data_IF_686357190997
#
_entry.id   IF_686357190997
#
_cell.length_a   1.000
_cell.length_b   1.000
_cell.length_c   1.000
_cell.angle_alpha   90.00
_cell.angle_beta   90.00
_cell.angle_gamma   90.00
#
_symmetry.space_group_name_H-M   'P 1'
#
loop_
_entity.id
_entity.type
_entity.pdbx_description
1 polymer ?
#
# COMPACT_ATOMS: atom_id res chain seq x y z
N UNK A 1 26.64 -17.83 18.03
CA UNK A 1 26.47 -17.03 17.04
C UNK A 1 25.87 -17.44 15.86
N UNK A 2 24.44 -17.26 15.44
CA UNK A 2 23.65 -18.23 14.61
C UNK A 2 24.25 -17.52 13.43
N UNK A 3 25.21 -17.59 12.23
CA UNK A 3 24.85 -16.98 10.78
C UNK A 3 23.94 -16.76 10.33
N UNK A 4 23.18 -16.45 10.59
CA UNK A 4 21.77 -16.20 9.51
C UNK A 4 22.54 -15.54 7.89
N UNK A 5 22.08 -16.53 7.59
CA UNK A 5 22.53 -16.77 5.38
C UNK A 5 21.81 -15.24 4.71
N UNK A 6 22.39 -14.81 4.33
CA UNK A 6 21.79 -14.02 3.24
C UNK A 6 20.30 -14.00 2.83
N UNK A 7 19.46 -12.98 2.87
CA UNK A 7 18.40 -13.38 2.16
C UNK A 7 17.67 -14.23 3.27
N UNK A 8 17.68 -14.71 4.42
CA UNK A 8 16.96 -15.34 5.33
C UNK A 8 15.64 -14.87 5.87
N UNK A 9 16.04 -13.17 5.93
CA UNK A 9 14.44 -12.42 6.09
C UNK A 9 13.50 -12.58 5.68
N UNK A 10 13.75 -12.65 3.48
CA UNK A 10 12.83 -12.99 2.47
C UNK A 10 11.80 -13.79 3.03
N UNK A 11 13.19 -15.38 2.79
CA UNK A 11 12.44 -16.56 3.44
C UNK A 11 11.43 -16.85 4.44
N UNK A 12 11.13 -15.75 5.63
CA UNK A 12 10.79 -15.70 6.56
C UNK A 12 9.44 -15.23 5.73
N UNK A 13 9.47 -13.80 5.26
CA UNK A 13 8.77 -12.97 5.04
C UNK A 13 7.48 -14.15 4.06
N UNK A 14 7.94 -14.73 3.10
CA UNK A 14 7.63 -15.50 2.39
C UNK A 14 6.70 -16.85 2.87
N UNK A 15 6.94 -17.08 4.30
CA UNK A 15 6.36 -18.41 4.84
C UNK A 15 4.85 -17.63 5.86
N UNK A 16 5.80 -16.45 6.03
CA UNK A 16 4.49 -15.82 6.93
C UNK A 16 3.01 -15.55 6.10
N UNK A 17 1.78 -16.08 6.45
CA UNK A 17 0.33 -15.89 5.91
C UNK A 17 0.07 -14.73 5.74
N UNK A 18 0.18 -14.47 7.37
CA UNK A 18 -0.55 -12.50 7.27
C UNK A 18 0.05 -11.38 6.69
N UNK A 19 1.30 -11.67 5.78
CA UNK A 19 2.20 -10.57 4.88
C UNK A 19 1.16 -10.10 3.94
N UNK A 20 0.77 -8.55 3.39
CA UNK A 20 0.79 -8.45 2.03
C UNK A 20 1.88 -7.77 1.37
N UNK A 21 2.26 -8.22 0.41
CA UNK A 21 3.27 -8.31 -0.61
C UNK A 21 2.96 -7.39 -1.65
N UNK A 22 3.37 -6.12 -1.63
CA UNK A 22 2.91 -5.31 -3.06
C UNK A 22 4.50 -4.94 -4.07
N UNK A 23 4.27 -5.40 -5.19
CA UNK A 23 5.24 -5.35 -6.03
C UNK A 23 5.47 -3.95 -6.72
N UNK A 24 6.33 -3.37 -7.16
CA UNK A 24 6.87 -2.55 -8.06
C UNK A 24 7.81 -2.48 -8.95
N UNK A 25 8.35 -1.60 -9.95
CA UNK A 25 9.48 -1.47 -10.86
C UNK A 25 10.71 -1.97 -10.31
N UNK A 26 10.85 -1.42 -9.50
CA UNK A 26 12.48 -1.76 -8.82
C UNK A 26 12.65 -1.74 -7.06
N UNK A 27 11.36 -2.43 -6.46
CA UNK A 27 10.94 -2.42 -5.22
C UNK A 27 10.10 -3.54 -4.63
N UNK A 28 9.80 -4.36 -3.45
CA UNK A 28 9.41 -5.05 -3.27
C UNK A 28 8.67 -4.38 -1.56
N UNK A 29 7.55 -3.90 -1.40
CA UNK A 29 6.82 -3.29 -0.11
C UNK A 29 6.12 -4.78 0.71
N UNK A 30 6.76 -4.98 1.77
CA UNK A 30 5.86 -5.78 2.69
C UNK A 30 4.89 -5.46 4.01
N UNK A 31 3.90 -5.64 3.84
CA UNK A 31 2.98 -4.72 4.49
C UNK A 31 2.68 -5.52 5.53
N UNK A 32 2.11 -5.49 7.01
CA UNK A 32 1.57 -5.96 7.98
C UNK A 32 0.83 -4.60 8.53
N UNK A 33 -0.42 -5.05 8.74
CA UNK A 33 -1.84 -4.08 9.43
C UNK A 33 -1.36 -2.66 9.06
N UNK A 34 -1.45 -2.15 7.37
CA UNK A 34 -1.21 -0.61 7.12
C UNK A 34 0.09 -0.34 7.33
N UNK A 35 1.01 -0.96 8.11
CA UNK A 35 2.02 -0.56 8.15
C UNK A 35 2.94 -1.09 6.94
N UNK A 36 4.27 -0.57 6.48
CA UNK A 36 5.59 -0.95 6.34
C UNK A 36 6.41 -1.50 6.46
N UNK A 37 6.43 -2.80 6.71
CA UNK A 37 8.01 -3.88 7.52
C UNK A 37 8.85 -3.62 7.00
N UNK A 38 9.08 -3.82 5.68
CA UNK A 38 9.77 -3.70 4.44
C UNK A 38 9.82 -3.28 3.46
N UNK A 39 10.51 -2.20 3.02
CA UNK A 39 10.66 -1.81 1.39
C UNK A 39 11.86 -2.34 0.76
N UNK A 40 12.39 -2.97 0.05
CA UNK A 40 12.99 -3.69 -0.67
C UNK A 40 13.53 -3.67 -1.82
N UNK A 41 14.90 -2.74 -2.13
CA UNK A 41 15.03 -2.27 -3.52
C UNK A 41 16.31 -2.87 -3.94
N UNK A 42 16.19 -2.87 -5.19
CA UNK A 42 17.59 -3.07 -5.67
C UNK A 42 18.59 -2.01 -6.18
N UNK A 43 19.65 -2.34 -5.55
CA UNK A 43 20.22 -1.34 -5.23
C UNK A 43 21.85 -2.47 -5.50
N UNK A 44 22.71 -2.47 -6.15
CA UNK A 44 24.00 -2.40 -6.49
C UNK A 44 24.04 -3.62 -6.81
N UNK A 45 23.19 -4.37 -7.84
CA UNK A 45 23.27 -5.92 -8.01
C UNK A 45 22.25 -6.57 -6.64
N UNK A 46 21.92 -6.09 -5.29
CA UNK A 46 20.84 -6.83 -4.51
C UNK A 46 20.22 -6.23 -3.89
N UNK A 47 19.27 -7.00 -3.33
CA UNK A 47 18.25 -6.54 -2.47
C UNK A 47 18.46 -6.31 -0.98
N UNK A 48 18.22 -4.51 -1.03
CA UNK A 48 18.15 -4.45 0.51
C UNK A 48 16.97 -3.73 0.59
N UNK A 49 16.69 -4.70 2.03
CA UNK A 49 15.50 -4.19 2.59
C UNK A 49 15.85 -3.23 3.94
N UNK A 50 15.26 -1.94 4.01
CA UNK A 50 14.76 -1.21 4.75
C UNK A 50 13.44 -1.13 5.55
N UNK A 51 13.55 -0.48 6.56
CA UNK A 51 12.63 -0.52 7.43
C UNK A 51 12.77 0.35 8.62
N UNK A 52 11.68 0.69 9.32
CA UNK A 52 11.39 1.94 10.24
C UNK A 52 12.07 1.35 11.51
N UNK A 53 12.78 2.05 12.11
CA UNK A 53 13.50 2.33 13.44
C UNK A 53 12.45 1.90 14.42
N UNK A 54 11.14 2.19 14.15
CA UNK A 54 9.95 2.14 15.49
C UNK A 54 9.62 0.54 15.31
N UNK A 55 9.80 0.12 14.38
CA UNK A 55 9.67 -1.87 14.60
C UNK A 55 10.89 -2.54 15.39
N UNK A 56 11.93 -1.80 15.41
CA UNK A 56 12.83 -2.69 15.52
C UNK A 56 13.13 -2.93 17.20
N UNK A 57 11.95 -3.03 18.23
CA UNK A 57 11.37 -3.13 19.42
C UNK A 57 11.74 -4.19 19.62
N UNK A 58 12.57 -5.13 20.60
CA UNK A 58 12.65 -6.28 21.17
C UNK A 58 11.25 -6.27 22.08
N UNK A 59 10.66 -7.45 22.14
CA UNK A 59 9.54 -7.63 22.92
C UNK A 59 9.79 -8.14 24.16
N UNK A 60 10.62 -7.29 25.01
CA UNK A 60 10.83 -7.82 26.58
C UNK A 60 10.32 -6.94 27.63
N UNK A 61 9.23 -7.74 28.44
CA UNK A 61 8.58 -7.26 29.45
C UNK A 61 9.72 -7.19 30.59
N UNK A 62 10.41 -5.78 30.92
CA UNK A 62 11.20 -5.56 31.46
C UNK A 62 11.40 -3.86 32.00
N UNK A 63 11.47 -4.16 33.49
CA UNK A 63 11.31 -2.36 34.38
C UNK A 63 12.62 -2.09 33.83
N UNK A 64 13.04 -0.90 33.46
CA UNK A 64 14.25 0.04 33.65
C UNK A 64 13.86 0.77 35.04
N UNK A 65 15.11 0.93 35.43
CA UNK A 65 14.97 2.10 37.11
C UNK A 65 15.42 3.10 36.22
N UNK A 66 14.64 4.21 36.57
CA UNK A 66 14.76 5.99 36.76
C UNK A 66 16.31 5.82 37.25
N UNK A 67 17.13 6.70 37.13
CA UNK A 67 18.42 6.92 37.43
C UNK A 67 18.05 8.27 38.04
N UNK A 68 18.57 9.38 39.12
CA UNK A 68 18.63 10.41 39.64
C UNK A 68 19.26 11.49 38.81
N UNK A 69 19.55 11.14 37.90
CA UNK A 69 20.38 12.08 36.29
C UNK A 69 19.14 11.99 35.18
N UNK A 70 18.20 11.35 35.81
CA UNK A 70 16.70 11.44 34.60
C UNK A 70 17.30 10.33 34.14
N UNK A 71 18.60 9.61 33.43
CA UNK A 71 18.79 8.32 32.95
C UNK A 71 17.74 7.36 32.98
N UNK A 72 17.31 6.52 32.17
CA UNK A 72 17.09 4.96 32.30
C UNK A 72 17.90 4.19 31.67
N UNK A 73 17.63 2.95 32.93
CA UNK A 73 18.48 1.95 33.67
C UNK A 73 18.04 1.15 32.16
N UNK A 74 18.21 1.14 31.20
CA UNK A 74 18.45 0.15 30.09
C UNK A 74 19.45 -0.10 29.33
N UNK A 75 19.87 -1.53 28.70
CA UNK A 75 20.70 -1.31 27.64
C UNK A 75 20.01 -1.89 26.47
N UNK A 76 20.73 -0.41 25.17
CA UNK A 76 19.85 -0.56 24.06
C UNK A 76 20.01 -1.87 23.40
N UNK A 77 20.87 -2.70 23.19
CA UNK A 77 21.67 -3.81 22.89
C UNK A 77 20.48 -4.96 23.08
N UNK A 78 20.08 -5.22 24.48
CA UNK A 78 18.84 -5.92 25.04
C UNK A 78 17.63 -4.90 24.45
N UNK A 79 16.63 -3.42 24.26
CA UNK A 79 16.17 -3.32 23.43
C UNK A 79 15.84 -3.14 22.26
N UNK A 80 16.92 -3.02 21.50
CA UNK A 80 16.64 -3.09 20.13
C UNK A 80 17.13 -4.31 19.08
N UNK A 81 16.48 -4.58 18.04
CA UNK A 81 17.29 -4.94 17.06
C UNK A 81 18.44 -4.73 16.30
N UNK A 82 19.29 -4.57 16.16
CA UNK A 82 20.27 -4.41 15.21
C UNK A 82 20.67 -5.06 14.18
N UNK A 83 20.57 -6.46 14.08
CA UNK A 83 20.39 -7.38 13.12
C UNK A 83 19.19 -8.20 13.33
N UNK A 84 18.89 -8.54 11.72
CA UNK A 84 17.87 -9.43 11.58
C UNK A 84 18.47 -11.11 12.21
N UNK A 85 17.89 -11.75 13.22
CA UNK A 85 18.11 -12.44 14.04
C UNK A 85 17.17 -14.04 13.13
N UNK A 86 16.22 -13.85 12.55
CA UNK A 86 15.08 -14.84 11.85
C UNK A 86 14.04 -14.42 12.37
N UNK A 87 13.03 -15.36 12.70
CA UNK A 87 11.81 -15.46 12.60
C UNK A 87 11.34 -14.43 14.10
N UNK A 88 12.14 -14.99 15.22
CA UNK A 88 11.72 -13.98 16.37
C UNK A 88 11.90 -12.57 16.06
N UNK A 89 12.71 -11.97 15.04
CA UNK A 89 13.14 -10.39 14.57
C UNK A 89 11.90 -9.96 14.00
N UNK A 90 11.54 -10.67 12.82
CA UNK A 90 10.05 -10.56 12.35
C UNK A 90 9.09 -10.77 13.38
N UNK A 91 8.81 -11.21 14.14
CA UNK A 91 7.90 -11.80 15.20
C UNK A 91 7.31 -10.45 15.89
N UNK A 92 8.73 -10.02 16.52
CA UNK A 92 8.84 -8.77 17.24
C UNK A 92 8.35 -7.56 16.43
N UNK A 93 9.00 -7.63 15.05
CA UNK A 93 8.21 -6.39 14.66
C UNK A 93 7.02 -6.16 13.46
N UNK A 94 6.52 -7.13 13.74
CA UNK A 94 4.80 -7.53 13.20
C UNK A 94 3.76 -7.24 14.66
N UNK A 95 4.41 -7.45 15.65
CA UNK A 95 4.06 -6.98 16.97
C UNK A 95 4.15 -5.13 17.28
N UNK A 96 5.35 -4.73 17.22
CA UNK A 96 5.85 -3.78 17.06
C UNK A 96 4.58 -2.59 16.03
N UNK A 97 4.47 -3.24 15.38
CA UNK A 97 3.61 -2.72 13.84
C UNK A 97 1.91 -2.57 14.47
N UNK A 98 1.87 -3.80 15.07
CA UNK A 98 0.30 -3.75 15.46
C UNK A 98 -0.04 -2.85 16.98
N UNK A 99 0.74 -2.71 17.49
CA UNK A 99 0.34 -1.51 18.48
C UNK A 99 0.31 0.00 18.14
N UNK A 100 0.92 0.27 16.82
CA UNK A 100 0.86 1.52 16.07
C UNK A 100 -0.07 1.20 15.35
N UNK A 101 -0.66 0.69 14.63
CA UNK A 101 -1.92 0.64 13.54
C UNK A 101 -3.43 1.25 14.31
N UNK A 102 -3.72 1.87 13.63
CA UNK A 102 -4.96 2.54 14.14
C UNK A 102 -6.35 1.48 13.67
N UNK A 103 -7.62 1.61 13.95
CA UNK A 103 -8.52 0.76 13.23
C UNK A 103 -8.72 0.80 12.06
N UNK A 104 -8.47 1.77 11.54
CA UNK A 104 -8.83 1.79 9.67
C UNK A 104 -7.69 1.33 9.12
N UNK A 105 -6.27 1.03 9.64
CA UNK A 105 -5.23 0.14 8.94
C UNK A 105 -5.40 -1.62 9.42
N UNK A 106 -6.24 -1.59 10.61
CA UNK A 106 -6.60 -3.10 10.65
C UNK A 106 -7.23 -3.21 10.33
N UNK A 107 -8.29 -3.18 9.73
CA UNK A 107 -9.52 -3.43 9.38
C UNK A 107 -9.72 -3.52 8.28
N UNK A 108 -8.80 -2.44 7.12
CA UNK A 108 -8.51 -2.84 5.47
C UNK A 108 -7.18 -4.08 5.95
N UNK A 109 -6.21 -4.08 6.93
CA UNK A 109 -5.68 -5.56 6.25
C UNK A 109 -6.28 -6.79 6.22
N UNK A 110 -7.10 -6.53 7.47
CA UNK A 110 -8.38 -8.00 7.43
C UNK A 110 -8.97 -8.06 6.19
N UNK A 111 -9.45 -7.42 5.40
CA UNK A 111 -10.16 -7.20 4.18
C UNK A 111 -8.92 -7.41 3.03
N UNK A 112 -7.49 -7.06 2.86
CA UNK A 112 -6.51 -7.73 2.04
C UNK A 112 -6.41 -9.26 2.31
N UNK A 113 -5.78 -9.68 3.70
CA UNK A 113 -5.34 -10.92 3.73
C UNK A 113 -6.79 -12.09 3.02
N UNK A 114 -7.53 -11.47 3.53
CA UNK A 114 -9.37 -12.62 3.48
C UNK A 114 -9.47 -12.66 1.67
N UNK A 115 -8.88 -11.29 0.94
CA UNK A 115 -9.32 -11.31 -0.67
C UNK A 115 -8.04 -12.06 -1.36
N UNK A 116 -8.94 -12.97 -1.87
CA UNK A 116 -7.75 -13.87 -3.35
C UNK A 116 -7.58 -12.86 -4.49
N UNK A 117 -8.41 -11.70 -4.58
CA UNK A 117 -8.62 -10.87 -5.88
C UNK A 117 -8.03 -9.69 -5.31
N UNK A 118 -6.94 -9.83 -4.68
CA UNK A 118 -5.85 -8.69 -4.22
C UNK A 118 -4.67 -8.99 -5.03
N UNK A 119 -4.68 -7.49 -6.18
CA UNK A 119 -3.23 -7.75 -7.03
C UNK A 119 -2.08 -7.04 -6.39
N UNK A 120 -2.90 -5.57 -5.54
CA UNK A 120 -1.79 -4.60 -5.13
C UNK A 120 -2.50 -3.82 -3.55
N UNK A 121 -1.61 -3.12 -2.94
CA UNK A 121 -1.88 -1.99 -2.20
C UNK A 121 -1.21 -0.79 -1.58
N UNK A 122 -1.28 0.20 -1.46
CA UNK A 122 -0.77 1.76 -1.57
C UNK A 122 -0.28 2.08 -2.45
N UNK A 123 -1.32 2.47 -3.03
CA UNK A 123 -0.66 2.42 -4.71
C UNK A 123 -0.88 4.11 -4.93
N UNK A 124 0.02 4.47 -5.44
CA UNK A 124 0.83 5.99 -5.80
C UNK A 124 0.25 5.72 -7.23
N UNK A 125 -0.54 6.96 -7.67
CA UNK A 125 -0.59 6.38 -9.36
C UNK A 125 0.12 7.35 -10.09
N UNK A 126 0.73 8.59 -9.30
CA UNK A 126 2.06 9.53 -9.79
C UNK A 126 3.19 8.98 -10.05
N UNK A 127 3.44 8.56 -10.86
CA UNK A 127 5.09 8.21 -10.74
C UNK A 127 5.72 7.87 -12.52
N UNK A 128 6.95 8.44 -13.04
CA UNK A 128 7.56 8.38 -14.18
C UNK A 128 6.23 8.27 -15.37
N UNK A 129 6.70 9.42 -15.96
CA UNK A 129 6.32 10.03 -17.47
C UNK A 129 7.11 8.94 -18.34
N UNK A 130 6.65 8.71 -18.93
CA UNK A 130 7.23 8.15 -20.57
C UNK A 130 6.81 8.88 -21.62
N UNK A 131 7.84 9.97 -22.17
CA UNK A 131 8.38 10.61 -22.98
C UNK A 131 8.07 9.44 -24.50
N UNK A 132 6.75 9.40 -24.56
CA UNK A 132 6.78 9.31 -26.15
C UNK A 132 7.54 9.14 -27.55
N UNK A 133 7.77 9.01 -28.14
CA UNK A 133 9.32 9.40 -29.17
C UNK A 133 8.05 10.13 -30.24
N UNK A 134 8.42 11.46 -30.13
CA UNK A 134 7.84 12.35 -31.13
C UNK A 134 8.59 12.22 -33.13
N UNK A 135 7.89 11.44 -34.00
CA UNK A 135 8.48 11.49 -35.28
C UNK A 135 8.53 13.07 -35.60
N UNK A 136 9.31 13.72 -36.80
CA UNK A 136 9.42 13.79 -38.01
C UNK A 136 10.82 14.51 -38.55
N UNK A 137 10.75 14.27 -39.56
CA UNK A 137 12.08 15.12 -40.69
C UNK A 137 13.46 15.56 -40.47
N UNK A 138 14.13 15.34 -40.84
CA UNK A 138 15.50 15.85 -41.79
C UNK A 138 15.14 17.63 -42.19
N UNK A 139 15.81 18.75 -41.84
CA UNK A 139 17.44 18.68 -42.61
C UNK A 139 18.84 19.56 -42.31
N UNK A 140 19.53 18.79 -42.57
CA UNK A 140 20.67 19.51 -43.16
C UNK A 140 21.55 20.57 -42.02
N UNK A 141 22.55 20.59 -42.14
CA UNK A 141 24.08 21.48 -41.33
C UNK A 141 23.55 22.60 -40.43
N UNK A 142 24.81 22.70 -39.45
CA UNK A 142 26.00 23.08 -38.41
C UNK A 142 26.30 22.97 -37.38
N UNK A 143 27.06 22.26 -37.03
CA UNK A 143 27.39 22.29 -35.76
C UNK A 143 28.70 23.44 -35.10
N UNK A 144 29.10 24.01 -34.02
CA UNK A 144 28.91 23.86 -32.59
C UNK A 144 28.44 25.12 -32.18
N UNK A 145 28.11 25.47 -31.28
CA UNK A 145 28.46 25.93 -29.63
C UNK A 145 27.86 25.72 -28.46
N UNK A 146 28.25 25.29 -27.49
CA UNK A 146 27.84 25.55 -25.77
C UNK A 146 27.38 23.69 -25.17
N UNK A 147 27.91 23.69 -24.10
CA UNK A 147 27.60 22.29 -23.00
C UNK A 147 26.47 23.13 -22.03
N UNK A 148 25.93 22.79 -21.19
CA UNK A 148 26.00 20.94 -20.83
C UNK A 148 24.82 20.72 -20.21
N UNK A 149 24.86 19.05 -20.37
CA UNK A 149 24.36 18.18 -19.74
C UNK A 149 22.78 18.36 -18.93
N UNK A 150 21.61 17.68 -19.18
CA UNK A 150 20.95 17.56 -18.69
C UNK A 150 20.31 16.05 -18.72
N UNK A 151 21.67 15.48 -17.46
CA UNK A 151 21.20 14.14 -16.87
C UNK A 151 20.23 14.23 -15.71
N UNK A 152 18.93 14.00 -16.04
CA UNK A 152 17.92 13.34 -15.13
C UNK A 152 18.59 11.94 -14.45
N UNK A 153 18.88 11.57 -13.47
CA UNK A 153 19.42 10.61 -12.89
C UNK A 153 18.52 9.88 -11.91
N UNK A 154 18.28 8.30 -12.68
CA UNK A 154 17.42 7.39 -12.11
C UNK A 154 17.47 7.26 -10.91
N UNK A 155 18.40 8.05 -10.24
CA UNK A 155 18.10 8.32 -8.30
C UNK A 155 17.41 8.63 -7.53
N UNK A 156 16.77 10.05 -8.44
CA UNK A 156 15.24 10.85 -7.54
C UNK A 156 14.17 10.30 -7.96
N UNK A 157 13.96 9.28 -8.89
CA UNK A 157 12.68 8.96 -8.59
C UNK A 157 12.52 7.44 -7.69
N UNK A 158 13.71 7.28 -7.22
CA UNK A 158 13.89 5.90 -6.30
C UNK A 158 13.56 6.66 -4.98
N UNK A 159 14.16 7.76 -4.81
CA UNK A 159 14.15 9.02 -3.36
C UNK A 159 12.97 9.00 -3.30
N UNK A 160 11.96 9.37 -4.43
CA UNK A 160 10.39 9.68 -4.37
C UNK A 160 9.66 9.15 -3.67
N UNK A 161 9.70 7.43 -4.17
CA UNK A 161 9.03 6.36 -3.54
C UNK A 161 9.09 5.91 -2.26
N UNK A 162 10.54 5.83 -1.98
CA UNK A 162 10.79 6.08 -0.55
C UNK A 162 9.87 7.09 0.56
N UNK A 163 10.84 8.43 0.41
CA UNK A 163 10.00 8.85 1.18
C UNK A 163 8.75 9.25 1.22
N UNK A 164 7.64 9.09 0.14
CA UNK A 164 6.12 8.65 -0.19
C UNK A 164 5.45 7.88 0.99
N UNK A 165 6.77 6.63 0.59
CA UNK A 165 6.31 5.55 1.99
C UNK A 165 6.59 5.59 3.53
N UNK A 166 7.90 6.64 3.35
CA UNK A 166 7.90 6.84 4.48
C UNK A 166 7.07 8.60 5.32
N UNK A 167 6.75 9.15 4.18
CA UNK A 167 6.13 10.32 4.98
C UNK A 167 4.14 9.74 5.35
N UNK A 168 3.63 8.67 4.88
CA UNK A 168 2.52 7.99 5.06
C UNK A 168 2.39 7.20 6.29
N UNK A 169 3.79 6.91 6.69
CA UNK A 169 3.83 6.53 7.82
C UNK A 169 3.80 7.11 9.32
N UNK A 170 4.22 8.43 8.94
CA UNK A 170 4.11 9.27 10.03
C UNK A 170 2.97 10.31 10.07
N UNK A 171 2.38 10.51 9.09
CA UNK A 171 1.05 10.98 8.86
C UNK A 171 -0.27 10.44 9.34
N UNK A 172 -0.07 8.88 9.55
CA UNK A 172 -1.11 8.41 10.58
C UNK A 172 -1.25 8.04 11.87
N UNK A 173 -0.41 9.07 12.47
CA UNK A 173 -0.42 9.11 14.22
C UNK A 173 -0.57 10.45 14.98
N UNK A 174 -1.13 11.25 13.97
CA UNK A 174 -1.43 12.28 14.69
C UNK A 174 -3.00 12.87 15.52
N UNK A 175 -3.37 12.73 15.92
CA UNK A 175 -4.31 13.22 17.11
C UNK A 175 -3.56 14.45 18.17
N UNK A 176 -4.54 15.69 17.83
CA UNK A 176 -4.55 16.33 19.02
C UNK A 176 -3.07 17.69 18.73
N UNK A 177 -3.40 18.58 18.37
CA UNK A 177 -2.66 20.00 19.14
C UNK A 177 -1.74 20.36 19.70
N UNK A 178 -0.59 20.70 18.82
CA UNK A 178 0.17 21.94 19.18
C UNK A 178 0.48 23.03 18.13
N UNK A 179 0.49 24.02 17.67
CA UNK A 179 0.40 25.14 16.58
C UNK A 179 1.73 25.94 15.87
N UNK A 180 1.48 25.83 15.05
CA UNK A 180 2.89 27.12 13.95
C UNK A 180 4.02 26.19 14.55
N UNK A 181 4.34 25.61 13.21
CA UNK A 181 5.31 26.62 12.04
C UNK A 181 5.43 26.33 10.74
N UNK A 182 4.60 26.57 9.75
CA UNK A 182 4.07 26.19 8.00
C UNK A 182 5.50 26.00 7.84
N UNK A 183 5.53 24.43 7.58
CA UNK A 183 6.80 23.57 6.73
C UNK A 183 5.88 24.11 5.39
N UNK A 184 6.50 23.92 3.83
CA UNK A 184 6.34 23.94 2.48
C UNK A 184 5.19 22.75 2.14
N UNK A 185 4.28 23.04 1.74
CA UNK A 185 2.94 22.21 1.44
C UNK A 185 4.02 20.93 0.63
N UNK A 186 4.58 19.60 1.16
CA UNK A 186 4.50 18.22 0.36
C UNK A 186 3.16 18.03 0.05
N UNK A 187 3.03 18.19 -1.18
CA UNK A 187 2.16 17.70 -2.42
C UNK A 187 1.87 16.52 -1.95
N UNK A 188 0.96 16.11 -0.94
CA UNK A 188 0.50 14.71 -0.85
C UNK A 188 -0.03 13.92 -1.67
N UNK A 189 0.96 13.15 -2.14
CA UNK A 189 0.35 11.99 -3.47
C UNK A 189 -0.98 11.40 -2.64
N UNK A 190 -1.98 11.81 -3.32
CA UNK A 190 -2.97 10.74 -2.94
C UNK A 190 -3.25 9.29 -3.90
N UNK A 191 -3.55 8.25 -2.70
CA UNK A 191 -2.89 7.25 -2.94
C UNK A 191 -4.09 5.82 -3.15
N UNK A 192 -4.41 5.14 -4.02
CA UNK A 192 -5.67 4.39 -3.80
C UNK A 192 -5.23 3.35 -2.69
N UNK A 193 -5.98 2.51 -2.16
CA UNK A 193 -5.53 1.35 -1.12
C UNK A 193 -5.72 0.22 -1.61
N UNK A 194 -6.51 -0.43 -2.65
CA UNK A 194 -6.71 -1.69 -3.03
C UNK A 194 -6.17 -1.77 -4.76
N UNK A 195 -5.93 -2.47 -5.43
CA UNK A 195 -6.64 -2.89 -6.26
C UNK A 195 -6.39 -4.73 -6.73
N UNK A 196 -7.76 -5.02 -7.46
CA UNK A 196 -8.25 -6.48 -7.66
C UNK A 196 -8.21 -6.58 -8.94
N UNK A 197 -8.52 -7.73 -9.46
CA UNK A 197 -9.16 -8.59 -10.66
C UNK A 197 -10.02 -8.67 -10.95
N UNK A 198 -11.42 -8.61 -11.21
CA UNK A 198 -12.39 -9.05 -11.82
C UNK A 198 -12.42 -9.56 -12.81
N UNK A 199 -13.65 -10.46 -13.33
CA UNK A 199 -14.41 -10.94 -14.53
C UNK A 199 -15.57 -10.61 -14.93
N UNK A 200 -15.61 -10.07 -16.03
CA UNK A 200 -17.36 -10.25 -16.27
C UNK A 200 -17.50 -9.88 -17.82
N UNK A 201 -18.70 -10.43 -18.64
CA UNK A 201 -18.45 -10.30 -19.58
C UNK A 201 -17.18 -10.73 -20.82
N UNK A 202 -16.79 -12.02 -20.44
CA UNK A 202 -15.75 -12.51 -20.47
C UNK A 202 -14.54 -11.61 -20.34
N UNK A 203 -14.13 -10.17 -19.88
CA UNK A 203 -13.04 -9.82 -19.78
C UNK A 203 -12.48 -9.76 -18.10
N UNK A 204 -11.15 -9.81 -18.38
CA UNK A 204 -10.88 -9.43 -17.04
C UNK A 204 -10.50 -8.14 -16.69
N UNK A 205 -11.28 -7.30 -15.88
CA UNK A 205 -10.95 -5.70 -15.33
C UNK A 205 -10.14 -5.74 -14.06
N UNK A 206 -8.48 -5.03 -14.14
CA UNK A 206 -8.23 -4.26 -13.11
C UNK A 206 -9.09 -3.05 -12.52
N UNK A 207 -9.47 -3.33 -11.15
CA UNK A 207 -10.11 -2.72 -10.11
C UNK A 207 -9.44 -2.36 -9.02
N UNK A 208 -9.97 -0.59 -8.84
CA UNK A 208 -9.07 0.04 -7.52
C UNK A 208 -10.24 0.48 -6.66
N UNK A 209 -9.42 0.36 -5.15
CA UNK A 209 -10.72 0.63 -4.37
C UNK A 209 -10.21 1.77 -3.54
N UNK A 210 -11.16 2.44 -3.05
CA UNK A 210 -10.65 3.14 -1.56
C UNK A 210 -11.06 2.51 -0.39
N UNK A 211 -10.70 2.43 0.72
CA UNK A 211 -11.43 1.70 2.02
C UNK A 211 -11.50 2.90 3.09
N UNK A 212 -12.86 3.31 3.39
CA UNK A 212 -12.64 3.90 4.86
C UNK A 212 -13.18 3.07 6.09
N UNK A 213 -12.48 3.32 7.03
CA UNK A 213 -13.17 3.15 8.05
C UNK A 213 -14.68 4.13 8.86
N UNK A 214 -15.68 3.61 9.27
CA UNK A 214 -17.31 4.19 8.93
C UNK A 214 -16.91 5.61 10.17
N UNK A 215 -15.83 5.17 11.02
CA UNK A 215 -15.64 6.64 12.03
C UNK A 215 -14.77 7.56 11.04
N UNK A 216 -14.23 7.13 10.12
CA UNK A 216 -14.09 8.67 9.09
C UNK A 216 -14.64 9.75 9.04
N UNK A 217 -14.45 11.03 8.86
CA UNK A 217 -15.27 11.98 8.37
C UNK A 217 -15.12 12.42 6.84
N UNK A 218 -14.64 11.95 6.39
CA UNK A 218 -14.55 12.07 4.91
C UNK A 218 -15.81 11.25 3.95
N UNK A 219 -16.14 10.69 5.13
CA UNK A 219 -17.74 10.01 4.39
C UNK A 219 -18.65 10.61 4.50
N UNK A 220 -18.46 11.62 5.43
CA UNK A 220 -19.92 13.26 5.95
C UNK A 220 -19.57 14.11 5.62
N UNK A 221 -20.64 15.07 5.17
CA UNK A 221 -20.71 15.90 4.62
C UNK A 221 -22.30 16.91 5.36
N UNK A 222 -22.06 18.17 5.21
CA UNK A 222 -23.34 18.70 5.38
C UNK A 222 -24.13 19.05 4.20
N UNK A 223 -25.35 18.95 4.53
CA UNK A 223 -26.01 18.60 3.17
C UNK A 223 -25.76 19.60 1.75
N UNK A 224 -25.23 20.55 1.77
CA UNK A 224 -24.90 21.81 1.11
C UNK A 224 -23.04 21.50 0.65
N UNK A 225 -22.73 20.34 1.07
CA UNK A 225 -21.35 20.24 0.65
C UNK A 225 -21.22 18.80 0.29
N UNK A 226 -20.01 18.42 -0.71
CA UNK A 226 -20.10 17.37 -0.88
C UNK A 226 -18.95 16.75 0.10
N UNK A 227 -19.19 15.37 0.05
CA UNK A 227 -18.09 14.47 1.30
C UNK A 227 -17.13 14.27 0.53
N UNK A 228 -16.04 14.67 1.51
CA UNK A 228 -14.51 14.92 0.92
C UNK A 228 -14.30 13.46 -0.15
N UNK A 229 -14.77 12.52 0.56
CA UNK A 229 -14.21 11.01 -0.24
C UNK A 229 -14.67 11.15 -1.53
N UNK A 230 -15.76 11.66 -2.08
CA UNK A 230 -16.57 12.04 -3.75
C UNK A 230 -15.18 12.77 -4.33
N UNK A 231 -14.68 13.72 -3.73
CA UNK A 231 -13.81 14.56 -4.35
C UNK A 231 -12.84 13.94 -4.80
N UNK A 232 -12.21 12.90 -3.15
CA UNK A 232 -11.05 12.15 -3.52
C UNK A 232 -11.22 11.13 -4.99
N UNK A 233 -12.38 10.17 -5.26
CA UNK A 233 -12.91 9.38 -6.13
C UNK A 233 -12.64 9.75 -7.60
N UNK A 234 -13.40 11.30 -7.29
CA UNK A 234 -13.24 11.84 -9.10
C UNK A 234 -11.68 11.83 -9.49
N UNK A 235 -10.81 12.77 -8.38
CA UNK A 235 -9.39 12.91 -8.87
C UNK A 235 -8.72 11.45 -9.24
N UNK A 236 -9.11 10.69 -8.64
CA UNK A 236 -8.70 8.85 -8.97
C UNK A 236 -9.25 8.74 -10.23
N UNK A 237 -10.25 8.59 -10.15
CA UNK A 237 -11.41 8.45 -11.49
C UNK A 237 -10.47 9.11 -13.41
N UNK A 238 -10.29 10.49 -12.44
CA UNK A 238 -9.28 11.32 -13.55
C UNK A 238 -8.04 10.34 -14.02
N UNK A 239 -7.48 10.18 -12.94
CA UNK A 239 -5.77 10.32 -12.89
C UNK A 239 -5.65 8.31 -13.35
N UNK A 240 -6.77 7.72 -13.40
CA UNK A 240 -7.01 6.02 -14.03
C UNK A 240 -7.34 6.46 -15.53
N UNK A 241 -8.43 7.47 -15.44
CA UNK A 241 -8.57 7.62 -17.41
C UNK A 241 -7.33 8.33 -17.86
N UNK A 242 -6.79 8.89 -17.41
CA UNK A 242 -5.34 9.54 -17.91
C UNK A 242 -4.02 7.90 -18.20
N UNK A 243 -4.28 7.39 -16.98
CA UNK A 243 -2.59 6.66 -17.10
C UNK A 243 -3.07 4.99 -17.68
N UNK A 244 -4.44 5.22 -18.03
CA UNK A 244 -4.82 3.65 -18.79
C UNK A 244 -3.89 2.87 -19.14
N UNK A 245 -3.48 3.18 -20.27
CA UNK A 245 -2.37 2.36 -21.10
C UNK A 245 -1.28 1.83 -20.11
N UNK A 246 -0.50 3.03 -19.58
CA UNK A 246 0.37 2.29 -18.59
C UNK A 246 0.25 1.66 -17.67
N UNK A 247 -1.06 1.87 -16.69
CA UNK A 247 -1.73 1.04 -15.64
C UNK A 247 -1.96 -0.53 -16.24
N UNK A 248 -2.84 -0.18 -16.85
CA UNK A 248 -3.16 -1.96 -17.75
C UNK A 248 -1.42 -2.78 -18.36
N UNK A 249 -0.25 -2.15 -18.61
CA UNK A 249 0.61 -2.84 -19.18
C UNK A 249 1.34 -3.21 -17.25
N UNK A 250 1.38 -2.00 -16.69
CA UNK A 250 2.26 -2.40 -15.56
C UNK A 250 1.30 -3.36 -14.60
N UNK A 251 0.15 -3.58 -14.62
CA UNK A 251 -0.21 -4.69 -13.74
C UNK A 251 -0.51 -5.78 -14.21
N UNK A 252 0.03 -6.12 -15.81
CA UNK A 252 0.03 -7.14 -16.22
C UNK A 252 1.33 -7.60 -15.79
N UNK A 253 2.53 -6.71 -15.71
CA UNK A 253 4.06 -7.18 -15.29
C UNK A 253 3.28 -7.61 -13.91
N UNK A 254 2.88 -6.88 -13.12
CA UNK A 254 2.63 -7.12 -11.63
C UNK A 254 1.67 -8.87 -11.56
N UNK A 255 0.97 -8.60 -12.58
CA UNK A 255 0.72 -10.47 -12.33
C UNK A 255 1.71 -11.12 -12.45
N UNK A 256 2.76 -11.56 -13.41
CA UNK A 256 3.79 -12.04 -13.20
C UNK A 256 4.95 -12.28 -12.35
N UNK A 257 4.82 -11.17 -11.97
CA UNK A 257 5.63 -11.30 -10.81
C UNK A 257 5.15 -11.98 -9.60
N UNK A 258 3.77 -11.63 -9.59
CA UNK A 258 2.98 -12.23 -8.29
C UNK A 258 2.77 -14.08 -8.61
N UNK A 259 2.91 -14.19 -9.57
CA UNK A 259 2.89 -15.40 -9.99
C UNK A 259 4.23 -16.26 -10.15
N UNK A 260 5.50 -15.25 -10.05
CA UNK A 260 7.29 -15.70 -9.51
C UNK A 260 6.46 -16.02 -8.43
N UNK A 261 6.32 -14.82 -7.65
CA UNK A 261 6.23 -15.26 -5.78
C UNK A 261 5.33 -15.91 -4.84
N UNK A 262 4.30 -16.62 -5.83
CA UNK A 262 3.68 -17.77 -5.21
C UNK A 262 4.66 -18.66 -5.56
N UNK A 263 5.24 -19.40 -6.86
CA UNK A 263 6.34 -20.35 -7.03
C UNK A 263 7.02 -20.99 -5.34
N UNK A 264 8.40 -19.25 -5.40
CA UNK A 264 8.73 -18.93 -4.44
C UNK A 264 8.05 -19.32 -3.11
N UNK A 265 6.77 -18.91 -2.68
CA UNK A 265 6.40 -18.87 -1.37
C UNK A 265 6.10 -20.57 -1.12
N UNK A 266 5.57 -21.55 -2.53
CA UNK A 266 5.15 -22.91 -2.16
C UNK A 266 6.70 -23.84 -1.90
N UNK A 267 8.05 -23.09 -2.88
CA UNK A 267 9.37 -23.64 -2.24
C UNK A 267 9.64 -23.72 -1.22
N UNK A 268 9.56 -22.62 -0.21
CA UNK A 268 9.73 -22.22 1.03
C UNK A 268 8.93 -22.75 1.91
N UNK A 269 7.74 -23.81 1.71
CA UNK A 269 7.10 -24.10 2.35
C UNK A 269 6.06 -23.19 3.37
N UNK A 270 5.67 -21.90 2.83
CA UNK A 270 4.91 -20.67 3.09
C UNK A 270 2.77 -21.50 2.84
N UNK A 271 2.38 -21.00 4.00
CA UNK A 271 1.17 -21.76 4.23
C UNK A 271 0.10 -20.43 3.46
N UNK A 272 0.27 -19.73 2.24
CA UNK A 272 -0.29 -19.19 1.87
C UNK A 272 -1.72 -19.46 1.49
N UNK A 273 -2.46 -19.05 0.81
CA UNK A 273 -3.57 -19.42 -0.38
C UNK A 273 -3.06 -19.00 -1.07
N UNK A 274 -3.50 -20.03 -2.07
CA UNK A 274 -3.11 -20.10 -3.46
C UNK A 274 -3.43 -19.33 -4.24
N UNK A 275 -2.76 -18.87 -5.43
CA UNK A 275 -2.72 -17.48 -6.27
C UNK A 275 -4.09 -17.67 -7.14
N UNK A 276 -4.70 -16.60 -7.01
CA UNK A 276 -6.01 -16.10 -7.62
C UNK A 276 -5.47 -16.63 -9.30
N UNK A 277 -6.99 -17.26 -9.79
CA UNK A 277 -6.79 -17.94 -11.48
C UNK A 277 -6.74 -16.69 -11.90
N UNK A 278 -7.58 -15.92 -11.46
CA UNK A 278 -7.58 -14.28 -12.72
C UNK A 278 -6.18 -13.72 -12.91
N UNK A 279 -5.22 -13.72 -11.82
CA UNK A 279 -3.55 -13.67 -11.81
C UNK A 279 -2.80 -13.94 -12.82
N UNK A 280 -3.39 -15.55 -12.17
CA UNK A 280 -2.59 -16.33 -12.93
C UNK A 280 -2.76 -16.36 -14.88
N UNK A 281 -4.15 -16.12 -15.27
CA UNK A 281 -4.72 -15.79 -16.64
C UNK A 281 -4.21 -14.72 -17.21
N UNK A 282 -3.80 -13.60 -16.43
CA UNK A 282 -3.44 -12.42 -16.87
C UNK A 282 -1.79 -12.57 -16.78
N UNK A 283 -0.92 -13.20 -16.36
CA UNK A 283 0.45 -13.21 -15.92
C UNK A 283 0.59 -14.14 -17.80
N UNK A 284 -0.21 -15.57 -17.56
CA UNK A 284 -0.30 -16.20 -18.78
C UNK A 284 -0.45 -15.59 -20.59
N UNK A 285 -0.77 -14.28 -20.42
CA UNK A 285 -1.20 -12.98 -21.72
C UNK A 285 -2.34 -12.57 -21.93
N UNK A 286 -3.42 -13.29 -20.78
CA UNK A 286 -5.07 -12.85 -20.93
C UNK A 286 -5.35 -11.36 -20.96
N UNK A 287 -5.97 -10.51 -22.05
CA UNK A 287 -6.24 -9.56 -21.71
C UNK A 287 -6.70 -8.86 -20.69
N UNK A 288 -6.33 -7.75 -20.26
CA UNK A 288 -6.77 -7.18 -19.05
C UNK A 288 -7.50 -5.72 -19.08
N UNK A 289 -7.94 -5.00 -19.07
CA UNK A 289 -9.10 -3.57 -19.43
C UNK A 289 -8.91 -3.18 -17.87
N UNK A 290 -8.50 -1.80 -17.91
CA UNK A 290 -8.96 -0.76 -16.46
C UNK A 290 -10.23 -0.46 -16.56
N UNK A 291 -10.84 -1.33 -15.20
CA UNK A 291 -12.07 0.25 -14.87
C UNK A 291 -11.67 1.62 -14.06
N UNK A 292 -11.98 2.09 -14.67
CA UNK A 292 -11.41 3.70 -14.24
C UNK A 292 -12.35 4.34 -13.43
N UNK A 293 -13.43 3.01 -13.19
CA UNK A 293 -14.36 3.83 -11.79
C UNK A 293 -13.90 3.30 -10.75
N UNK A 294 -13.29 3.93 -9.71
CA UNK A 294 -12.62 3.44 -8.27
C UNK A 294 -14.37 3.27 -7.40
N UNK A 295 -13.99 2.10 -6.64
CA UNK A 295 -15.24 1.37 -5.31
C UNK A 295 -14.62 1.83 -4.31
N UNK A 296 -15.69 2.93 -3.62
CA UNK A 296 -15.73 2.77 -2.31
C UNK A 296 -16.43 1.58 -1.51
N UNK A 297 -15.33 1.22 -0.38
CA UNK A 297 -15.19 0.22 0.71
C UNK A 297 -15.29 1.27 2.27
N UNK A 298 -17.08 0.55 2.68
CA UNK A 298 -16.68 0.91 4.23
C UNK A 298 -17.39 0.43 5.24
N UNK A 299 -15.56 0.19 6.24
CA UNK A 299 -15.98 -1.13 7.29
C UNK A 299 -15.78 -0.49 8.41
N UNK A 300 -16.07 -1.19 9.34
CA UNK A 300 -15.94 -1.05 11.16
C UNK A 300 -16.75 -0.56 11.50
N UNK A 301 -18.44 -1.14 11.01
CA UNK A 301 -19.54 -0.83 11.89
C UNK A 301 -20.24 -1.99 11.98
N UNK A 302 -21.22 -2.00 13.19
CA UNK A 302 -22.25 -2.86 13.58
C UNK A 302 -23.86 -2.90 12.38
N UNK A 303 -24.27 -3.51 12.87
CA UNK A 303 -26.02 -3.61 12.13
C UNK A 303 -27.08 -2.27 13.06
N UNK A 304 -26.40 -2.03 13.89
CA UNK A 304 -27.51 -0.68 14.45
C UNK A 304 -26.85 0.72 13.61
N UNK A 305 -25.65 0.59 13.73
CA UNK A 305 -24.81 1.62 12.77
C UNK A 305 -24.93 1.69 11.84
N UNK A 306 -24.97 0.69 11.21
CA UNK A 306 -25.88 0.63 9.53
C UNK A 306 -26.86 1.03 9.04
N UNK A 307 -28.08 0.84 10.56
CA UNK A 307 -29.52 1.05 10.00
C UNK A 307 -29.38 2.94 10.82
N UNK A 308 -28.80 3.35 11.65
CA UNK A 308 -28.50 4.19 12.12
C UNK A 308 -29.15 5.79 10.99
N UNK A 309 -30.32 6.57 11.47
CA UNK A 309 -31.13 7.75 10.74
C UNK A 309 -30.07 8.09 10.18
N UNK A 310 -29.02 8.98 10.66
CA UNK A 310 -27.95 9.99 10.54
C UNK A 310 -27.01 8.89 9.60
N UNK A 311 -26.78 7.82 9.72
CA UNK A 311 -26.10 7.20 7.93
C UNK A 311 -26.79 6.78 6.97
N UNK A 312 -27.63 6.41 7.15
CA UNK A 312 -28.59 6.56 6.01
C UNK A 312 -28.70 7.26 4.99
N UNK A 313 -28.63 8.73 5.32
CA UNK A 313 -28.67 9.87 4.98
C UNK A 313 -27.37 10.02 4.05
N UNK A 314 -26.22 9.69 4.47
CA UNK A 314 -25.02 9.63 3.87
C UNK A 314 -24.54 8.91 3.00
N UNK A 315 -24.77 8.02 3.30
CA UNK A 315 -25.05 6.78 2.63
C UNK A 315 -25.62 6.71 1.23
N UNK A 316 -27.17 7.01 1.58
CA UNK A 316 -28.11 7.31 0.13
C UNK A 316 -27.20 8.77 -0.54
N UNK A 317 -26.51 9.34 0.09
CA UNK A 317 -25.84 10.61 -0.93
C UNK A 317 -24.68 9.95 -1.51
N UNK A 318 -23.70 9.22 -1.25
CA UNK A 318 -22.83 8.16 -1.53
C UNK A 318 -23.20 7.45 -2.36
N UNK A 319 -24.36 6.73 -2.37
CA UNK A 319 -25.21 6.05 -3.43
C UNK A 319 -25.56 6.73 -4.78
N UNK A 320 -26.21 7.94 -4.29
CA UNK A 320 -26.66 8.80 -5.27
C UNK A 320 -25.44 8.90 -6.54
N UNK A 321 -24.34 9.37 -5.57
CA UNK A 321 -22.96 10.03 -6.76
C UNK A 321 -22.37 8.94 -7.16
N UNK A 322 -22.16 7.75 -6.71
CA UNK A 322 -21.40 6.49 -7.04
C UNK A 322 -21.99 5.21 -7.80
N UNK A 323 -23.19 5.31 -7.65
CA UNK A 323 -23.99 4.36 -8.13
C UNK A 323 -23.90 3.03 -6.84
N UNK A 324 -25.11 2.16 -6.70
CA UNK A 324 -24.78 0.82 -5.99
C UNK A 324 -23.89 -0.05 -6.04
N UNK A 325 -23.68 -0.02 -7.31
CA UNK A 325 -22.50 -0.91 -7.51
C UNK A 325 -21.07 -0.32 -7.48
N UNK A 326 -20.81 0.52 -6.89
CA UNK A 326 -19.73 1.24 -6.69
C UNK A 326 -19.37 1.70 -5.06
N UNK A 327 -20.32 1.12 -4.29
CA UNK A 327 -20.01 1.61 -2.84
C UNK A 327 -20.69 0.07 -2.16
N UNK A 328 -19.85 -0.46 -1.27
CA UNK A 328 -19.47 -1.46 -0.72
C UNK A 328 -19.62 -1.26 0.89
N UNK A 329 -20.69 -1.37 1.92
CA UNK A 329 -20.59 -1.64 3.23
C UNK A 329 -20.61 -2.77 3.50
N UNK A 330 -19.12 -3.25 4.24
CA UNK A 330 -18.85 -4.71 4.78
C UNK A 330 -19.38 -4.37 6.11
N UNK A 331 -19.44 -4.08 6.69
CA UNK A 331 -19.37 -4.08 8.22
C UNK A 331 -18.60 -4.30 9.06
N UNK A 332 -18.45 -5.44 9.93
CA UNK A 332 -17.73 -5.63 10.30
C UNK A 332 -16.33 -6.28 9.98
N UNK A 333 -15.02 -6.51 10.52
CA UNK A 333 -14.14 -6.61 9.41
C UNK A 333 -13.06 -8.11 10.72
N UNK A 334 -13.76 -7.74 11.52
CA UNK A 334 -12.80 -8.44 12.79
C UNK A 334 -12.98 -10.26 12.80
N UNK A 335 -14.26 -10.46 12.01
CA UNK A 335 -14.39 -11.69 11.92
C UNK A 335 -13.57 -12.63 10.18
N UNK A 336 -12.97 -13.56 10.39
CA UNK A 336 -12.18 -13.99 9.23
C UNK A 336 -12.62 -13.90 7.92
N UNK A 337 -13.80 -14.02 7.89
CA UNK A 337 -14.28 -14.40 6.82
C UNK A 337 -15.62 -13.22 5.53
N UNK A 338 -14.55 -12.19 6.41
CA UNK A 338 -15.36 -10.58 5.19
C UNK A 338 -14.62 -10.77 3.94
N UNK A 339 -14.84 -11.23 3.33
CA UNK A 339 -14.36 -10.21 1.36
C UNK A 339 -15.11 -9.44 1.48
N UNK A 340 -14.12 -8.03 0.84
CA UNK A 340 -15.05 -7.30 0.50
C UNK A 340 -14.58 -6.37 -1.13
N UNK A 341 -13.86 -7.18 -1.90
CA UNK A 341 -13.81 -6.93 -2.96
C UNK A 341 -13.80 -7.85 -3.68
N UNK A 342 -15.34 -7.99 -4.43
CA UNK A 342 -15.69 -8.67 -5.39
C UNK A 342 -16.08 -7.76 -7.13
#
# INVERSE_FOLDING_TARGET
MVHVAEGAWLRDVLRHPDLVLAVRRDALAVYHRGASIFLAEFANGRIVPKTHVKYLQRSRQAYASLGDDGSFGLDPAAAIWTRYEGPQTLADMLRAATSLAGPEKLGLHALLVNSPHVVDTEIVLEGGTATAPGSSSAPDIAEPQSDPAATGNPTDERVEIAEAIETADAASTTTTEAATIADPVATRLDRLDVATLEEGQGTIRLVFHEAKHFANKELRAATSRTPPVLEQIARYEATLRRHETRLVAEYAAVCRALAELDVLRREVGGAAAPLNPLIRRVADGAALQLDPLPRLVVFGFDEDQRAGAVWTKHRARLIEALGSRRLYAVGNTRTKATAAFW
#
